data_IF_673481250798
#
_entry.id   IF_673481250798
#
_cell.length_a   1.000
_cell.length_b   1.000
_cell.length_c   1.000
_cell.angle_alpha   90.00
_cell.angle_beta   90.00
_cell.angle_gamma   90.00
#
_symmetry.space_group_name_H-M   'P 1'
#
loop_
_entity.id
_entity.type
_entity.pdbx_description
1 polymer ?
#
# COMPACT_ATOMS: atom_id res chain seq x y z
N UNK A 1 -8.52 -10.48 2.37
CA UNK A 1 -9.11 -10.40 4.08
C UNK A 1 -10.28 -12.17 3.35
N UNK A 2 -10.24 -12.83 2.60
CA UNK A 2 -10.64 -14.16 2.78
C UNK A 2 -9.14 -15.00 3.33
N UNK A 3 -8.45 -14.59 2.89
CA UNK A 3 -7.19 -15.49 3.14
C UNK A 3 -6.75 -14.92 4.54
N UNK A 4 -7.20 -13.98 5.54
CA UNK A 4 -7.02 -14.08 6.76
C UNK A 4 -8.33 -14.48 7.89
N UNK A 5 -9.07 -14.05 7.16
CA UNK A 5 -10.14 -13.99 8.30
C UNK A 5 -11.03 -15.63 8.06
N UNK A 6 -11.28 -15.75 6.74
CA UNK A 6 -11.86 -17.12 6.65
C UNK A 6 -10.94 -18.70 6.71
N UNK A 7 -9.44 -18.10 6.25
CA UNK A 7 -8.49 -19.11 7.20
C UNK A 7 -8.17 -19.47 8.56
N UNK A 8 -8.43 -18.25 9.35
CA UNK A 8 -8.35 -18.48 10.63
C UNK A 8 -9.75 -18.89 11.28
N UNK A 9 -10.96 -18.83 10.39
CA UNK A 9 -12.54 -19.13 11.06
C UNK A 9 -12.18 -20.26 11.41
N UNK A 10 -12.95 -20.80 12.47
CA UNK A 10 -13.09 -21.85 13.23
C UNK A 10 -14.85 -22.07 13.50
N UNK A 11 -15.61 -22.70 12.93
CA UNK A 11 -17.13 -22.18 13.38
C UNK A 11 -17.17 -22.91 14.66
N UNK A 12 -18.31 -21.88 14.97
CA UNK A 12 -18.40 -21.56 16.60
C UNK A 12 -17.45 -21.06 17.57
N UNK A 13 -16.59 -20.63 16.99
CA UNK A 13 -15.53 -20.16 17.98
C UNK A 13 -15.31 -18.37 17.56
N UNK A 14 -15.55 -17.18 18.66
CA UNK A 14 -15.00 -16.22 18.34
C UNK A 14 -13.62 -15.79 18.80
N UNK A 15 -13.44 -14.49 17.82
CA UNK A 15 -11.88 -14.54 17.86
C UNK A 15 -11.95 -12.99 17.48
N UNK A 16 -10.65 -12.23 18.31
CA UNK A 16 -10.16 -10.46 18.69
C UNK A 16 -9.58 -10.37 17.43
N UNK A 17 -10.00 -9.21 16.80
CA UNK A 17 -9.09 -9.10 15.58
C UNK A 17 -8.53 -7.66 16.09
N UNK A 18 -6.66 -7.75 16.25
CA UNK A 18 -5.98 -6.96 16.78
C UNK A 18 -5.34 -6.63 15.49
N UNK A 19 -4.84 -5.13 15.52
CA UNK A 19 -4.65 -4.17 14.17
C UNK A 19 -3.68 -3.16 14.81
N UNK A 20 -2.93 -2.96 14.09
CA UNK A 20 -2.25 -1.81 14.23
C UNK A 20 -2.36 -0.76 13.36
N UNK A 21 -1.77 0.90 13.22
CA UNK A 21 -2.30 1.79 12.82
C UNK A 21 -2.60 1.99 10.82
N UNK A 22 -1.43 0.94 10.54
CA UNK A 22 -1.63 1.03 8.97
C UNK A 22 -2.78 -0.53 8.60
N UNK A 23 -2.85 -1.34 8.87
CA UNK A 23 -3.83 -2.40 9.01
C UNK A 23 -4.86 -1.79 9.34
N UNK A 24 -4.98 -1.36 10.52
CA UNK A 24 -6.54 -0.66 10.82
C UNK A 24 -7.36 0.06 9.15
N UNK A 25 -6.24 1.02 9.20
CA UNK A 25 -6.78 2.22 7.76
C UNK A 25 -7.04 0.79 6.62
N UNK A 26 -6.38 -0.05 6.25
CA UNK A 26 -6.37 -1.01 5.24
C UNK A 26 -7.79 -1.80 5.43
N UNK A 27 -8.02 -2.47 6.75
CA UNK A 27 -9.10 -2.98 6.62
C UNK A 27 -10.50 -2.03 6.45
N UNK A 28 -10.40 -0.68 7.15
CA UNK A 28 -11.40 -0.39 7.36
C UNK A 28 -12.05 0.57 5.76
N UNK A 29 -10.79 0.72 4.87
CA UNK A 29 -10.87 1.23 3.63
C UNK A 29 -11.89 0.46 2.27
N UNK A 30 -11.38 -1.23 3.20
CA UNK A 30 -12.14 -2.41 2.15
C UNK A 30 -13.17 -2.85 2.15
N UNK A 31 -13.20 -2.64 4.15
CA UNK A 31 -14.21 -3.60 4.62
C UNK A 31 -15.30 -3.04 5.62
N UNK A 32 -16.32 -3.06 5.66
CA UNK A 32 -17.53 -2.91 6.73
C UNK A 32 -17.28 -3.28 8.42
N UNK A 33 -17.94 -2.64 9.31
CA UNK A 33 -17.52 -3.69 10.34
C UNK A 33 -18.55 -5.26 10.73
N UNK A 34 -19.65 -4.53 9.99
CA UNK A 34 -20.51 -6.07 10.06
C UNK A 34 -20.03 -6.93 9.20
N UNK A 35 -19.40 -7.03 7.86
CA UNK A 35 -18.74 -7.93 7.35
C UNK A 35 -17.51 -8.76 7.77
N UNK A 36 -16.51 -8.01 8.87
CA UNK A 36 -15.88 -8.31 9.59
C UNK A 36 -16.22 -8.83 10.71
N UNK A 37 -17.62 -8.49 11.37
CA UNK A 37 -18.24 -9.09 12.44
C UNK A 37 -19.12 -10.98 12.25
N UNK A 38 -19.51 -10.61 10.67
CA UNK A 38 -20.19 -11.52 10.46
C UNK A 38 -19.00 -12.75 9.90
N UNK A 39 -17.98 -12.40 10.09
CA UNK A 39 -17.06 -13.75 9.35
C UNK A 39 -16.62 -14.55 10.94
N UNK A 40 -16.90 -13.79 12.38
CA UNK A 40 -16.46 -14.62 13.66
C UNK A 40 -15.25 -13.94 14.34
N UNK A 41 -15.70 -12.28 14.12
CA UNK A 41 -14.29 -11.48 14.72
C UNK A 41 -15.96 -10.64 15.90
N UNK A 42 -15.62 -10.77 17.18
CA UNK A 42 -16.48 -9.82 18.01
C UNK A 42 -15.74 -8.17 18.24
N UNK A 43 -14.49 -8.35 18.69
CA UNK A 43 -13.86 -6.99 18.77
C UNK A 43 -12.85 -6.63 17.72
N UNK A 44 -12.84 -5.61 17.30
CA UNK A 44 -11.33 -4.87 16.63
C UNK A 44 -10.77 -4.22 17.95
N UNK A 45 -9.40 -4.46 17.95
CA UNK A 45 -8.73 -3.69 18.86
C UNK A 45 -7.25 -2.79 18.24
N UNK A 46 -7.03 -1.73 18.43
CA UNK A 46 -4.98 -1.10 18.35
C UNK A 46 -4.24 -2.19 18.93
N UNK A 47 -3.36 -2.92 18.51
CA UNK A 47 -1.99 -3.00 19.28
C UNK A 47 -1.15 -2.00 19.96
N UNK A 48 -1.37 -0.87 19.58
CA UNK A 48 -0.13 0.10 20.51
C UNK A 48 -1.80 0.51 21.83
N UNK A 49 -2.54 0.39 21.97
CA UNK A 49 -3.24 0.95 22.91
C UNK A 49 -3.37 -0.65 24.01
N UNK A 50 -3.99 0.14 25.01
CA UNK A 50 -3.79 -0.59 26.23
C UNK A 50 -5.23 -1.91 26.36
N UNK A 51 -5.19 -2.79 26.24
CA UNK A 51 -6.56 -3.73 26.00
C UNK A 51 -6.63 -4.99 27.01
N UNK A 52 -7.80 -5.27 27.28
CA UNK A 52 -8.37 -6.12 28.26
C UNK A 52 -7.62 -7.76 28.11
N UNK A 53 -7.40 -8.59 29.19
CA UNK A 53 -7.40 -9.43 29.04
C UNK A 53 -8.49 -10.36 28.79
N UNK A 54 -8.29 -11.28 27.84
CA UNK A 54 -9.10 -12.01 26.75
C UNK A 54 -8.78 -13.15 26.71
N UNK A 55 -8.52 -14.61 27.86
CA UNK A 55 -7.58 -15.30 28.03
C UNK A 55 -8.50 -16.36 27.38
N UNK A 56 -9.70 -16.38 27.57
CA UNK A 56 -10.31 -17.19 26.63
C UNK A 56 -10.79 -17.76 25.47
N UNK A 57 -10.24 -16.15 24.10
CA UNK A 57 -10.77 -15.99 22.77
C UNK A 57 -9.09 -16.18 22.41
N UNK A 58 -9.63 -16.94 21.43
CA UNK A 58 -8.15 -16.19 20.29
C UNK A 58 -7.99 -15.34 19.64
N UNK A 59 -6.83 -14.66 19.43
CA UNK A 59 -6.42 -13.04 19.05
C UNK A 59 -5.79 -13.51 17.39
N UNK A 60 -6.53 -12.69 16.11
CA UNK A 60 -6.03 -12.81 14.89
C UNK A 60 -5.30 -11.50 14.89
N UNK A 61 -3.85 -11.42 14.95
CA UNK A 61 -3.23 -10.31 14.64
C UNK A 61 -2.95 -9.74 13.16
N UNK A 62 -3.59 -8.96 12.70
CA UNK A 62 -3.32 -8.06 11.43
C UNK A 62 -2.65 -6.94 11.62
N UNK A 63 -0.70 -7.02 11.51
CA UNK A 63 0.25 -5.94 11.72
C UNK A 63 1.16 -5.59 10.57
N UNK A 64 1.75 -4.99 10.52
CA UNK A 64 2.77 -4.52 10.14
C UNK A 64 4.07 -5.08 10.86
N UNK A 65 5.39 -5.99 10.43
CA UNK A 65 6.40 -6.16 10.56
C UNK A 65 7.01 -4.78 11.10
N UNK A 66 6.80 -4.26 11.62
CA UNK A 66 7.64 -3.11 13.15
C UNK A 66 8.29 -3.91 14.58
N UNK A 67 9.32 -3.19 14.96
CA UNK A 67 9.67 -3.28 15.81
C UNK A 67 8.77 -3.15 17.18
N UNK A 68 7.97 -1.98 16.77
CA UNK A 68 6.58 -1.11 18.25
C UNK A 68 5.30 -2.79 17.75
N UNK A 69 4.95 -3.32 16.79
CA UNK A 69 3.72 -3.79 16.44
C UNK A 69 4.80 -5.06 17.50
N UNK A 70 5.59 -6.19 17.15
CA UNK A 70 6.18 -7.07 16.98
C UNK A 70 6.54 -7.17 18.60
N UNK A 71 6.66 -5.93 19.21
CA UNK A 71 7.42 -6.10 20.83
C UNK A 71 6.28 -5.83 21.62
N UNK A 72 5.28 -5.33 21.25
CA UNK A 72 3.79 -5.26 21.27
C UNK A 72 3.41 -6.63 21.73
N UNK A 73 3.10 -7.34 20.39
CA UNK A 73 2.53 -8.93 20.20
C UNK A 73 3.60 -9.82 21.29
N UNK A 74 4.98 -9.47 21.67
CA UNK A 74 5.33 -10.61 22.69
C UNK A 74 4.64 -10.55 23.79
N UNK A 75 4.88 -8.83 24.16
CA UNK A 75 5.04 -8.23 25.67
C UNK A 75 3.23 -9.25 25.62
N UNK A 76 2.25 -9.24 24.97
CA UNK A 76 0.70 -9.34 24.88
C UNK A 76 0.84 -11.28 25.79
N UNK A 77 1.99 -12.17 25.41
CA UNK A 77 2.31 -13.26 25.80
C UNK A 77 3.39 -13.60 26.52
N UNK A 78 3.62 -12.34 27.45
CA UNK A 78 5.54 -12.58 27.95
C UNK A 78 5.08 -13.13 29.29
N UNK A 79 3.60 -12.73 30.55
CA UNK A 79 3.20 -13.84 31.27
C UNK A 79 2.34 -14.93 31.14
N UNK A 80 3.18 -16.18 31.37
CA UNK A 80 2.26 -17.26 30.96
C UNK A 80 0.92 -17.49 32.15
N UNK A 81 1.03 -16.86 32.96
CA UNK A 81 -0.23 -17.09 34.63
C UNK A 81 -1.16 -15.77 33.91
N UNK A 82 -1.20 -15.15 32.90
CA UNK A 82 -2.21 -14.49 32.26
C UNK A 82 -1.73 -13.55 31.66
N UNK A 83 -2.01 -14.43 30.33
CA UNK A 83 -1.80 -14.21 29.03
C UNK A 83 -3.42 -13.47 28.31
N UNK A 84 -2.68 -12.37 27.48
CA UNK A 84 -3.76 -11.49 27.45
C UNK A 84 -4.42 -12.07 26.34
N UNK A 85 -4.69 -13.47 25.44
CA UNK A 85 -5.21 -14.26 24.35
C UNK A 85 -4.81 -15.67 25.10
N UNK A 86 -5.43 -16.49 24.50
CA UNK A 86 -5.63 -18.43 24.37
C UNK A 86 -4.60 -18.32 23.39
N UNK A 87 -4.34 -17.49 22.74
CA UNK A 87 -3.78 -17.79 20.95
C UNK A 87 -3.53 -16.80 19.96
N UNK A 88 -2.36 -17.09 19.42
CA UNK A 88 -2.37 -15.63 18.30
C UNK A 88 -2.63 -16.23 17.03
N UNK A 89 -3.12 -16.05 16.11
CA UNK A 89 -2.92 -16.20 14.48
C UNK A 89 -2.66 -15.01 14.19
N UNK A 90 -1.22 -15.11 13.64
CA UNK A 90 -0.39 -13.87 13.03
C UNK A 90 -0.06 -13.94 11.36
N UNK A 91 -0.87 -12.32 10.95
CA UNK A 91 -0.84 -12.17 9.57
C UNK A 91 -0.14 -11.54 9.64
N UNK A 92 1.27 -11.16 8.63
CA UNK A 92 2.36 -9.78 8.77
C UNK A 92 1.53 -9.17 6.97
N UNK A 93 1.28 -7.92 7.34
CA UNK A 93 0.94 -7.39 5.60
C UNK A 93 2.37 -7.51 4.69
N UNK A 94 3.50 -7.14 4.90
CA UNK A 94 4.73 -7.35 4.57
C UNK A 94 5.20 -8.68 5.25
N UNK A 95 7.12 -8.69 4.25
CA UNK A 95 7.79 -10.01 4.76
C UNK A 95 8.38 -9.20 6.02
N UNK A 96 8.49 -10.46 7.08
CA UNK A 96 9.20 -9.91 8.24
C UNK A 96 10.60 -10.09 8.19
N UNK A 97 11.44 -8.96 8.48
CA UNK A 97 13.24 -8.85 8.74
C UNK A 97 13.18 -9.79 9.44
N UNK A 98 14.46 -10.71 9.17
CA UNK A 98 14.67 -12.19 9.78
C UNK A 98 15.83 -11.94 11.21
N UNK A 99 15.94 -10.76 11.47
CA UNK A 99 15.90 -9.50 13.01
C UNK A 99 15.08 -9.82 14.13
N UNK A 100 13.76 -9.54 13.49
CA UNK A 100 12.24 -9.20 14.10
C UNK A 100 11.53 -10.82 14.24
N UNK A 101 11.94 -11.59 13.38
CA UNK A 101 11.90 -13.26 13.39
C UNK A 101 12.77 -14.07 14.50
N UNK A 102 13.60 -13.80 14.26
CA UNK A 102 14.56 -14.31 15.09
C UNK A 102 14.24 -13.45 16.64
N UNK A 103 14.06 -12.55 16.95
CA UNK A 103 13.49 -12.29 18.30
C UNK A 103 12.18 -12.78 18.27
N UNK A 104 11.05 -12.87 17.81
CA UNK A 104 9.67 -13.80 17.90
C UNK A 104 9.81 -15.29 18.32
N UNK A 105 10.92 -15.83 17.48
CA UNK A 105 11.04 -17.54 17.47
C UNK A 105 11.83 -17.49 19.25
N UNK A 106 12.46 -16.64 19.49
CA UNK A 106 12.87 -16.34 20.88
C UNK A 106 12.33 -16.49 21.97
N UNK A 107 11.11 -15.53 21.47
CA UNK A 107 10.25 -15.16 22.64
C UNK A 107 9.30 -16.34 23.36
N UNK A 108 8.55 -16.11 23.96
CA UNK A 108 7.45 -17.13 24.58
C UNK A 108 6.33 -16.89 23.56
N UNK A 109 5.74 -15.79 22.87
CA UNK A 109 4.77 -15.30 21.62
C UNK A 109 4.97 -16.99 21.14
N UNK A 110 6.05 -17.34 20.47
CA UNK A 110 6.22 -18.72 19.64
C UNK A 110 5.15 -19.72 20.15
N UNK A 111 4.88 -19.63 21.22
CA UNK A 111 4.90 -21.59 21.75
C UNK A 111 2.80 -20.99 21.97
N UNK A 112 2.49 -19.96 21.84
CA UNK A 112 0.71 -19.32 21.79
C UNK A 112 0.50 -19.24 20.37
N UNK A 113 1.61 -19.10 19.18
CA UNK A 113 0.97 -19.18 18.02
C UNK A 113 1.12 -20.19 17.28
N UNK A 114 -0.37 -19.84 17.05
CA UNK A 114 -1.07 -21.00 15.80
C UNK A 114 -1.00 -20.86 14.49
N UNK A 115 -0.57 -19.67 14.09
CA UNK A 115 -0.42 -19.71 12.30
C UNK A 115 0.63 -18.65 12.42
N UNK A 116 1.65 -18.16 12.01
CA UNK A 116 2.17 -17.52 11.17
C UNK A 116 2.20 -17.41 9.59
N UNK A 117 1.99 -16.22 8.78
CA UNK A 117 1.36 -16.24 7.45
C UNK A 117 1.97 -14.89 6.79
N UNK A 118 2.54 -14.05 5.89
CA UNK A 118 2.41 -12.89 5.37
C UNK A 118 1.48 -12.95 4.29
N UNK A 119 0.75 -11.65 4.33
CA UNK A 119 -0.30 -11.44 2.88
C UNK A 119 0.51 -10.75 1.39
N UNK A 120 1.47 -10.15 2.11
CA UNK A 120 1.83 -9.27 0.98
C UNK A 120 1.09 -8.18 0.27
N UNK A 121 0.19 -7.24 1.26
CA UNK A 121 -0.58 -6.44 0.89
C UNK A 121 0.12 -5.20 2.01
N UNK A 122 0.43 -3.89 0.95
CA UNK A 122 1.19 -2.74 2.14
C UNK A 122 1.23 -1.58 1.39
N UNK A 123 -0.33 -1.66 0.90
CA UNK A 123 -1.21 -0.25 0.51
C UNK A 123 -2.52 -0.15 0.29
N UNK A 124 -2.82 1.05 0.88
CA UNK A 124 -4.03 1.62 0.78
C UNK A 124 -4.62 1.63 -0.29
N UNK A 125 -5.98 0.87 -0.35
CA UNK A 125 -6.92 1.30 -1.53
C UNK A 125 -7.69 1.90 -1.46
N UNK A 126 -7.45 3.67 -1.65
CA UNK A 126 -8.02 5.14 -1.66
C UNK A 126 -9.37 4.98 -2.04
N UNK A 127 -9.53 4.57 -3.31
CA UNK A 127 -10.57 4.42 -3.92
C UNK A 127 -10.56 3.16 -4.85
N UNK A 128 -11.75 2.95 -5.96
CA UNK A 128 -11.62 2.39 -6.73
C UNK A 128 -10.55 2.28 -7.95
N UNK A 129 -9.79 3.52 -8.71
CA UNK A 129 -8.71 3.64 -9.08
C UNK A 129 -7.52 4.21 -8.60
N UNK A 130 -7.84 4.38 -6.95
CA UNK A 130 -6.66 5.33 -6.51
C UNK A 130 -5.91 4.55 -5.35
N UNK A 131 -4.88 4.06 -5.21
CA UNK A 131 -3.57 3.61 -4.16
C UNK A 131 -2.96 4.85 -3.36
N UNK A 132 -2.79 4.02 -2.31
CA UNK A 132 -1.49 5.37 -1.67
C UNK A 132 -0.43 4.25 -0.73
N UNK A 133 0.81 4.67 -0.81
CA UNK A 133 1.47 3.73 0.34
C UNK A 133 1.78 4.27 1.44
N UNK A 134 0.74 5.41 2.03
CA UNK A 134 0.89 5.92 3.11
C UNK A 134 2.17 6.25 4.12
N UNK A 135 3.25 7.08 3.10
CA UNK A 135 4.44 7.38 3.60
C UNK A 135 4.43 9.03 3.95
N UNK A 136 3.53 9.64 4.85
CA UNK A 136 3.94 10.63 4.84
C UNK A 136 5.33 11.36 5.04
N UNK A 137 6.24 11.18 5.02
CA UNK A 137 7.72 11.60 5.25
C UNK A 137 7.84 11.47 3.96
N UNK A 138 7.43 11.23 3.17
CA UNK A 138 8.04 10.69 1.89
C UNK A 138 8.31 12.16 1.26
N UNK A 139 7.15 13.02 1.47
CA UNK A 139 8.14 14.55 0.99
C UNK A 139 9.28 15.02 1.57
N UNK A 140 9.26 14.68 2.33
CA UNK A 140 10.65 15.14 3.21
C UNK A 140 11.86 14.71 2.58
N UNK A 141 11.32 13.18 2.57
CA UNK A 141 12.82 12.18 2.28
C UNK A 141 13.36 12.27 1.01
N UNK A 142 11.95 12.67 -0.14
CA UNK A 142 12.74 12.74 -1.50
C UNK A 142 12.61 14.02 -1.58
N UNK A 143 12.75 15.01 -1.47
CA UNK A 143 12.61 16.27 -1.51
C UNK A 143 13.74 17.24 -0.64
N UNK A 144 13.95 16.76 0.60
CA UNK A 144 15.04 17.85 1.65
C UNK A 144 16.59 17.45 0.65
N UNK A 145 16.97 18.69 0.76
CA UNK A 145 18.36 18.27 0.53
C UNK A 145 19.93 17.62 1.22
N UNK A 146 19.02 17.71 2.24
CA UNK A 146 19.64 16.49 3.90
C UNK A 146 19.83 15.25 4.22
N UNK A 147 18.37 14.44 3.18
CA UNK A 147 18.46 13.29 3.17
C UNK A 147 18.40 12.23 1.99
N UNK A 148 19.18 12.81 1.22
CA UNK A 148 20.00 12.34 0.01
C UNK A 148 19.91 10.75 0.07
N UNK A 149 20.99 10.16 1.15
CA UNK A 149 21.14 8.67 1.84
C UNK A 149 20.02 7.65 1.56
N UNK A 150 18.68 8.44 1.94
CA UNK A 150 17.76 8.04 2.52
C UNK A 150 16.66 7.39 1.80
N UNK A 151 16.82 8.56 0.82
CA UNK A 151 16.09 8.69 -0.43
C UNK A 151 15.90 6.88 -0.95
N UNK A 152 17.34 6.23 -1.35
CA UNK A 152 17.41 5.10 -2.10
C UNK A 152 16.74 4.04 -1.65
N UNK A 153 16.72 4.13 0.15
CA UNK A 153 15.88 3.35 0.83
C UNK A 153 14.47 3.03 0.98
N UNK A 154 14.12 4.19 0.71
CA UNK A 154 12.76 4.92 0.68
C UNK A 154 12.31 4.31 -0.46
N UNK A 155 12.92 4.44 -2.25
CA UNK A 155 12.65 3.89 -3.01
C UNK A 155 12.32 2.37 -3.30
N UNK A 156 13.76 2.01 -2.64
CA UNK A 156 13.06 0.27 -2.84
C UNK A 156 12.35 -0.05 -1.34
N UNK A 157 11.85 0.21 -0.60
CA UNK A 157 10.46 -0.17 0.23
C UNK A 157 9.03 0.10 -0.63
N UNK A 158 9.29 1.46 -1.36
CA UNK A 158 8.31 1.98 -2.32
C UNK A 158 8.07 0.88 -3.08
N UNK A 159 9.26 0.04 -3.76
CA UNK A 159 9.14 -0.46 -5.19
C UNK A 159 8.62 -2.30 -4.42
N UNK A 160 9.03 -1.96 -3.38
CA UNK A 160 8.29 -3.64 -3.00
C UNK A 160 6.95 -3.42 -2.59
N UNK A 161 6.59 -2.43 -1.97
CA UNK A 161 5.11 -2.28 -1.55
C UNK A 161 4.13 -1.95 -2.97
N UNK A 162 4.91 -1.75 -4.19
CA UNK A 162 4.20 -1.56 -5.55
C UNK A 162 4.40 -3.14 -6.07
N UNK A 163 5.50 -3.83 -5.84
CA UNK A 163 5.29 -4.95 -5.94
C UNK A 163 4.39 -5.82 -5.23
N UNK A 164 3.75 -5.55 -4.34
CA UNK A 164 2.90 -6.23 -3.18
C UNK A 164 1.94 -6.21 -4.22
N UNK A 165 1.21 -4.87 -4.89
CA UNK A 165 0.10 -4.46 -5.46
C UNK A 165 0.26 -5.07 -6.94
N UNK A 166 1.30 -4.99 -7.55
CA UNK A 166 1.29 -5.95 -9.11
C UNK A 166 0.91 -7.76 -8.25
N UNK A 167 1.43 -7.94 -7.52
CA UNK A 167 0.62 -9.22 -7.04
C UNK A 167 -0.69 -9.61 -6.58
N UNK A 168 -0.95 -8.57 -6.02
CA UNK A 168 -2.25 -8.09 -5.42
C UNK A 168 -3.46 -8.43 -6.53
N UNK A 169 -2.99 -7.45 -7.64
CA UNK A 169 -4.17 -7.72 -9.14
C UNK A 169 -3.38 -8.88 -10.18
N UNK A 170 -2.94 -9.35 -9.88
CA UNK A 170 -2.02 -10.62 -10.68
C UNK A 170 -1.41 -10.27 -11.75
N UNK A 171 -0.93 -8.85 -12.24
CA UNK A 171 -0.75 -8.18 -13.08
C UNK A 171 0.90 -7.94 -12.88
N UNK A 172 1.77 -7.99 -14.20
CA UNK A 172 3.11 -7.79 -14.39
C UNK A 172 3.52 -7.07 -15.37
N UNK A 173 3.52 -5.58 -14.42
CA UNK A 173 3.54 -4.61 -15.61
C UNK A 173 5.29 -4.59 -15.79
N UNK A 174 5.57 -3.95 -16.98
CA UNK A 174 6.59 -3.64 -17.38
C UNK A 174 6.87 -2.19 -16.73
N UNK A 175 8.18 -2.33 -16.65
CA UNK A 175 8.63 -1.47 -15.18
C UNK A 175 9.16 -0.19 -16.30
N UNK A 176 8.77 0.91 -15.83
CA UNK A 176 9.13 2.14 -16.60
C UNK A 176 10.02 2.89 -15.67
N UNK A 177 10.82 3.46 -15.69
CA UNK A 177 11.63 4.67 -15.20
C UNK A 177 11.41 5.69 -15.90
N UNK A 178 11.08 6.97 -16.12
CA UNK A 178 11.36 7.77 -16.42
C UNK A 178 13.10 7.99 -16.83
N UNK A 179 13.31 8.96 -18.25
CA UNK A 179 14.65 9.76 -18.04
C UNK A 179 14.06 10.84 -18.41
N UNK A 180 14.79 12.01 -17.81
CA UNK A 180 14.58 13.67 -17.61
C UNK A 180 14.61 13.94 -19.22
N UNK A 181 13.29 14.13 -20.11
CA UNK A 181 13.11 15.03 -20.94
C UNK A 181 11.35 15.46 -20.52
N UNK A 182 11.10 16.71 -20.14
CA UNK A 182 9.49 17.41 -20.21
C UNK A 182 8.94 16.82 -21.58
N UNK A 183 7.31 16.38 -21.40
CA UNK A 183 7.03 15.88 -22.49
C UNK A 183 6.26 17.13 -23.06
N UNK A 184 6.44 17.30 -24.26
CA UNK A 184 5.27 17.92 -25.11
C UNK A 184 3.49 18.13 -24.51
N UNK A 185 2.99 18.96 -24.37
CA UNK A 185 1.49 19.04 -23.40
C UNK A 185 0.90 18.98 -24.48
N UNK A 186 -0.25 18.39 -24.66
CA UNK A 186 -1.36 18.53 -25.48
C UNK A 186 -1.92 19.40 -25.84
N UNK A 187 -2.41 20.36 -26.58
CA UNK A 187 -2.88 21.45 -26.75
C UNK A 187 -4.74 20.91 -26.63
N UNK A 188 -4.78 21.44 -25.48
CA UNK A 188 -6.84 21.11 -25.48
C UNK A 188 -7.31 22.37 -25.71
N UNK A 189 -8.16 22.49 -27.06
CA UNK A 189 -9.24 23.34 -27.11
C UNK A 189 -9.96 23.23 -27.45
N UNK A 190 -11.22 22.80 -26.03
CA UNK A 190 -12.51 22.34 -26.44
C UNK A 190 -13.85 23.70 -25.30
N UNK A 191 -14.61 24.19 -26.30
CA UNK A 191 -15.33 25.01 -25.14
C UNK A 191 -16.14 24.61 -24.48
N UNK A 192 -16.26 25.37 -23.69
CA UNK A 192 -16.92 25.59 -22.16
C UNK A 192 -16.18 25.04 -20.86
N UNK A 193 -14.85 25.68 -21.07
CA UNK A 193 -14.19 25.46 -19.56
C UNK A 193 -14.06 27.08 -19.43
N UNK A 194 -14.96 27.69 -18.32
CA UNK A 194 -13.84 29.16 -17.62
C UNK A 194 -12.52 29.10 -17.88
N UNK A 195 -12.14 30.23 -18.61
CA UNK A 195 -10.94 30.43 -19.10
C UNK A 195 -9.79 30.25 -17.85
N UNK A 196 -9.79 30.18 -16.40
CA UNK A 196 -9.16 30.58 -15.79
C UNK A 196 -8.48 29.36 -14.81
N UNK A 197 -9.01 28.38 -15.63
CA UNK A 197 -7.94 26.71 -14.77
C UNK A 197 -7.73 26.48 -15.96
N UNK A 198 -6.66 26.56 -16.35
CA UNK A 198 -5.77 26.15 -17.90
C UNK A 198 -5.03 24.96 -17.63
N UNK A 199 -4.27 24.47 -16.40
CA UNK A 199 -3.77 23.62 -15.80
C UNK A 199 -4.39 22.26 -16.09
N UNK A 200 -4.20 21.40 -16.87
CA UNK A 200 -4.33 19.96 -16.87
C UNK A 200 -3.14 19.23 -16.80
N UNK A 201 -3.51 18.29 -15.50
CA UNK A 201 -2.20 17.48 -15.21
C UNK A 201 -1.36 16.75 -16.26
N UNK A 202 -0.32 16.39 -15.84
CA UNK A 202 0.61 15.86 -16.82
C UNK A 202 -0.26 14.34 -17.50
N UNK A 203 -0.39 13.58 -15.80
CA UNK A 203 -0.49 12.30 -16.03
C UNK A 203 -1.74 12.01 -17.03
N UNK A 204 -2.81 13.16 -17.54
CA UNK A 204 -3.49 12.84 -18.51
C UNK A 204 -3.26 12.37 -19.97
N UNK A 205 -2.23 13.00 -20.35
CA UNK A 205 -1.41 13.31 -21.57
C UNK A 205 -0.91 11.47 -21.95
N UNK A 206 0.25 11.24 -20.21
CA UNK A 206 0.60 10.22 -20.37
C UNK A 206 -0.08 9.16 -20.60
N UNK A 207 -1.00 9.10 -19.55
CA UNK A 207 -2.20 7.62 -19.75
C UNK A 207 -2.71 7.73 -21.16
N UNK A 208 -3.59 9.06 -22.00
CA UNK A 208 -3.74 8.67 -22.95
C UNK A 208 -3.18 8.51 -24.13
N UNK A 209 -1.66 9.15 -24.17
CA UNK A 209 -0.59 7.99 -25.34
C UNK A 209 -0.01 6.74 -24.71
N UNK A 210 -0.28 6.38 -23.96
CA UNK A 210 -0.13 4.57 -23.47
C UNK A 210 -0.94 4.42 -24.00
N UNK A 211 -2.46 4.83 -23.87
CA UNK A 211 -3.67 4.16 -24.41
C UNK A 211 -3.42 4.12 -26.27
N UNK A 212 -2.71 4.84 -26.46
CA UNK A 212 -2.97 5.36 -28.32
C UNK A 212 -1.65 5.07 -28.53
N UNK A 213 -0.93 4.17 -27.93
CA UNK A 213 0.62 3.28 -28.04
C UNK A 213 1.32 4.47 -29.08
N UNK A 214 1.15 6.04 -28.69
CA UNK A 214 2.16 7.23 -28.73
C UNK A 214 3.42 7.06 -28.21
N UNK A 215 3.53 6.83 -27.11
CA UNK A 215 4.76 6.77 -25.73
C UNK A 215 6.27 6.82 -26.74
N UNK A 216 6.84 7.35 -26.28
CA UNK A 216 8.46 7.36 -26.91
C UNK A 216 9.10 6.27 -26.46
N UNK A 217 9.18 4.65 -27.12
CA UNK A 217 10.00 3.59 -26.82
C UNK A 217 11.13 3.83 -25.65
N UNK A 218 12.21 5.11 -26.33
CA UNK A 218 13.27 5.34 -25.99
C UNK A 218 13.66 5.93 -24.39
N UNK A 219 12.06 6.38 -24.26
CA UNK A 219 12.54 6.98 -22.95
C UNK A 219 11.40 6.24 -21.58
N UNK A 220 10.38 5.52 -22.50
CA UNK A 220 9.66 3.97 -21.93
C UNK A 220 9.98 2.63 -22.23
N UNK A 221 11.34 2.17 -22.37
CA UNK A 221 11.65 1.28 -22.95
C UNK A 221 11.16 -0.12 -22.59
N UNK A 222 10.50 -0.33 -21.52
CA UNK A 222 9.74 -1.30 -20.61
C UNK A 222 7.93 -1.24 -20.78
N UNK A 223 7.72 -0.22 -21.64
CA UNK A 223 5.88 -0.26 -21.72
C UNK A 223 6.43 -1.30 -22.83
N UNK A 224 5.75 -2.41 -22.04
CA UNK A 224 5.44 -4.12 -22.49
C UNK A 224 5.52 -3.75 -24.64
N UNK A 225 6.47 -4.18 -25.35
CA UNK A 225 5.88 -4.56 -26.50
C UNK A 225 4.88 -5.51 -26.12
N UNK A 226 3.78 -5.64 -27.01
CA UNK A 226 2.81 -6.50 -26.69
C UNK A 226 3.03 -7.32 -27.37
N UNK A 227 4.07 -8.64 -26.88
CA UNK A 227 3.86 -9.75 -27.49
C UNK A 227 3.02 -10.07 -26.92
N UNK A 228 1.81 -10.34 -27.81
CA UNK A 228 0.24 -11.18 -27.64
C UNK A 228 1.14 -12.67 -27.89
N UNK A 229 1.69 -13.30 -26.71
CA UNK A 229 2.34 -14.16 -26.89
C UNK A 229 0.99 -15.64 -26.97
N UNK A 230 0.94 -16.12 -28.37
CA UNK A 230 -0.10 -17.25 -28.46
C UNK A 230 0.08 -17.91 -27.52
N UNK A 231 -1.13 -18.34 -26.92
CA UNK A 231 -1.34 -19.46 -26.02
C UNK A 231 0.08 -20.05 -24.87
N UNK A 232 0.26 -19.05 -24.25
CA UNK A 232 1.33 -19.59 -22.99
C UNK A 232 0.21 -19.95 -21.94
N UNK A 233 -0.10 -21.49 -21.68
CA UNK A 233 -0.52 -22.27 -20.69
C UNK A 233 -0.09 -21.63 -19.24
N UNK A 234 -1.45 -20.85 -18.57
CA UNK A 234 -0.62 -20.20 -17.01
C UNK A 234 -0.25 -21.45 -16.33
N UNK A 235 0.76 -20.64 -15.51
CA UNK A 235 1.30 -21.84 -14.76
C UNK A 235 0.64 -22.39 -13.37
N UNK A 236 -0.36 -23.50 -13.45
CA UNK A 236 -0.82 -23.68 -12.61
C UNK A 236 -0.09 -23.66 -11.07
N UNK A 237 0.51 -22.80 -10.20
CA UNK A 237 0.38 -22.86 -8.98
C UNK A 237 -0.64 -23.53 -7.61
N UNK A 238 -0.43 -25.13 -7.70
CA UNK A 238 -1.42 -26.15 -6.69
C UNK A 238 -1.45 -25.20 -5.52
N UNK A 239 -1.29 -24.01 -4.94
CA UNK A 239 -0.82 -23.61 -3.78
C UNK A 239 -2.22 -22.68 -3.83
N UNK A 240 -2.99 -21.71 -4.78
CA UNK A 240 -4.37 -21.08 -4.98
C UNK A 240 -5.33 -21.48 -5.52
N UNK A 241 -6.17 -21.98 -4.44
CA UNK A 241 -7.30 -22.11 -4.73
C UNK A 241 -8.57 -21.60 -5.52
N UNK A 242 -9.39 -22.02 -6.11
CA UNK A 242 -10.34 -21.54 -7.21
C UNK A 242 -11.14 -20.80 -6.96
N UNK A 243 -11.07 -19.01 -6.38
CA UNK A 243 -11.91 -18.44 -6.13
C UNK A 243 -12.69 -17.33 -7.42
N UNK A 244 -12.15 -18.00 -8.41
CA UNK A 244 -12.53 -17.20 -9.49
C UNK A 244 -13.96 -17.28 -9.89
N UNK A 245 -14.36 -18.66 -9.34
CA UNK A 245 -15.87 -19.20 -10.04
C UNK A 245 -16.73 -18.40 -9.77
N UNK A 246 -17.00 -17.87 -8.68
CA UNK A 246 -18.23 -17.00 -8.13
C UNK A 246 -18.63 -15.83 -8.17
N UNK A 247 -17.64 -15.02 -9.35
CA UNK A 247 -17.87 -13.60 -9.34
C UNK A 247 -18.81 -13.44 -10.69
N UNK A 248 -20.00 -13.10 -10.67
CA UNK A 248 -20.92 -13.03 -12.06
C UNK A 248 -19.85 -11.79 -13.07
N UNK A 249 -20.26 -12.63 -14.63
CA UNK A 249 -19.61 -12.07 -15.41
C UNK A 249 -19.66 -10.40 -16.21
N UNK A 250 -20.23 -9.70 -15.17
CA UNK A 250 -20.66 -8.32 -15.53
C UNK A 250 -20.14 -7.02 -14.76
N UNK A 251 -18.84 -7.47 -13.72
CA UNK A 251 -18.32 -6.28 -13.13
C UNK A 251 -16.97 -6.40 -13.04
N UNK A 252 -16.08 -7.23 -13.83
CA UNK A 252 -15.06 -7.26 -13.93
C UNK A 252 -14.89 -6.61 -15.25
N UNK A 253 -14.31 -5.40 -15.65
CA UNK A 253 -14.17 -4.77 -16.73
C UNK A 253 -12.59 -5.51 -16.75
N UNK A 254 -12.39 -6.28 -17.69
CA UNK A 254 -11.13 -7.33 -18.12
C UNK A 254 -10.57 -6.59 -19.00
N UNK A 255 -10.34 -5.19 -19.16
CA UNK A 255 -9.61 -4.43 -20.32
C UNK A 255 -8.00 -4.59 -19.67
N UNK A 256 -7.46 -4.49 -20.83
CA UNK A 256 -5.78 -3.71 -20.12
C UNK A 256 -5.67 -2.65 -19.68
N UNK A 257 -4.40 -2.53 -18.66
CA UNK A 257 -4.29 -1.81 -17.31
C UNK A 257 -3.16 -0.77 -17.69
N UNK A 258 -3.68 0.20 -16.92
CA UNK A 258 -2.05 0.81 -17.09
C UNK A 258 -2.12 1.41 -15.75
N UNK A 259 -1.18 0.79 -14.72
CA UNK A 259 -0.73 1.43 -13.52
C UNK A 259 0.05 2.60 -13.23
N UNK A 260 -0.01 3.59 -12.96
CA UNK A 260 0.49 5.31 -12.84
C UNK A 260 1.05 5.46 -11.38
N UNK A 261 2.26 4.98 -11.18
CA UNK A 261 2.64 5.85 -9.73
C UNK A 261 3.79 7.31 -9.69
N UNK A 262 3.34 7.93 -8.56
CA UNK A 262 3.89 9.28 -8.52
C UNK A 262 4.45 9.04 -7.08
N UNK A 263 5.65 9.78 -7.34
CA UNK A 263 6.66 9.61 -6.26
C UNK A 263 6.38 11.22 -5.35
N UNK A 264 6.12 11.48 -4.36
CA UNK A 264 6.33 12.58 -3.53
C UNK A 264 5.05 13.58 -3.81
N UNK A 265 3.90 12.38 -4.28
CA UNK A 265 2.33 13.19 -3.62
C UNK A 265 1.59 13.12 -4.71
N UNK A 266 0.36 12.66 -4.90
CA UNK A 266 -0.61 12.74 -5.53
C UNK A 266 -2.05 13.61 -5.45
N UNK A 267 -2.55 15.05 -6.00
CA UNK A 267 -3.07 15.10 -5.78
C UNK A 267 -4.60 15.00 -6.48
N UNK A 268 -6.24 15.69 -5.73
CA UNK A 268 -7.33 15.58 -6.76
C UNK A 268 -7.54 15.80 -7.98
N UNK A 269 -6.55 16.96 -8.32
CA UNK A 269 -6.62 17.10 -9.61
C UNK A 269 -6.32 15.83 -10.50
N UNK A 270 -5.27 15.27 -10.43
CA UNK A 270 -4.27 13.89 -11.45
C UNK A 270 -5.36 12.73 -11.07
N UNK A 271 -5.96 12.63 -9.77
CA UNK A 271 -7.07 11.64 -9.76
C UNK A 271 -8.31 11.42 -10.57
N UNK A 272 -8.89 12.94 -10.45
CA UNK A 272 -9.70 13.05 -11.66
C UNK A 272 -9.81 12.67 -13.00
N UNK A 273 -8.11 12.78 -13.37
CA UNK A 273 -7.98 13.05 -14.79
C UNK A 273 -8.17 11.31 -14.97
N UNK A 274 -7.38 10.27 -14.21
CA UNK A 274 -7.53 9.06 -14.20
C UNK A 274 -8.91 8.94 -14.92
N UNK A 275 -9.64 8.95 -13.82
CA UNK A 275 -11.67 8.31 -14.12
C UNK A 275 -12.05 9.21 -15.53
N UNK A 276 -11.66 10.44 -15.63
CA UNK A 276 -11.87 10.81 -16.84
C UNK A 276 -11.54 9.88 -18.68
N UNK A 277 -10.15 9.11 -18.35
CA UNK A 277 -9.41 9.04 -19.43
C UNK A 277 -10.19 7.22 -19.26
N UNK A 278 -10.51 6.50 -18.11
CA UNK A 278 -10.78 5.31 -18.19
C UNK A 278 -12.59 5.39 -18.50
N UNK A 279 -13.54 6.48 -18.08
CA UNK A 279 -14.13 6.48 -18.60
C UNK A 279 -15.16 6.99 -19.80
N UNK A 280 -13.98 7.71 -20.32
CA UNK A 280 -13.65 8.06 -21.73
C UNK A 280 -13.15 6.77 -22.74
N UNK A 281 -12.45 6.10 -22.51
CA UNK A 281 -11.46 4.84 -22.84
C UNK A 281 -12.34 3.17 -21.90
N UNK A 282 -13.97 2.95 -21.99
CA UNK A 282 -13.93 1.73 -21.44
C UNK A 282 -13.47 0.69 -21.80
N UNK A 283 -12.67 0.41 -22.78
CA UNK A 283 -11.39 -1.01 -22.78
C UNK A 283 -10.80 -1.17 -21.94
N UNK A 284 -9.82 0.42 -21.89
CA UNK A 284 -8.87 0.68 -20.76
C UNK A 284 -9.41 0.55 -19.30
N UNK A 285 -8.27 0.51 -18.21
CA UNK A 285 -8.32 0.43 -16.68
C UNK A 285 -7.31 1.25 -16.14
N UNK A 286 -7.30 2.36 -15.90
CA UNK A 286 -6.31 2.93 -15.15
C UNK A 286 -6.38 3.26 -13.69
N UNK A 287 -4.91 2.89 -13.63
CA UNK A 287 -5.02 2.88 -11.75
C UNK A 287 -3.89 4.21 -11.83
N UNK A 288 -4.17 4.52 -10.51
CA UNK A 288 -3.03 5.39 -10.11
C UNK A 288 -2.68 5.68 -8.70
N UNK A 289 -1.33 5.31 -8.17
CA UNK A 289 -0.91 5.57 -7.09
C UNK A 289 -0.06 7.14 -6.27
N UNK A 290 0.24 6.64 -5.04
CA UNK A 290 1.26 7.69 -4.38
C UNK A 290 1.68 7.53 -3.23
N UNK A 291 3.02 8.07 -3.01
CA UNK A 291 3.17 7.51 -1.58
C UNK A 291 2.39 8.12 -0.61
N UNK A 292 1.80 9.79 -0.97
CA UNK A 292 0.92 9.73 -0.14
C UNK A 292 -0.32 11.04 -1.04
N UNK A 293 -1.49 11.06 -0.39
CA UNK A 293 -2.26 12.24 -0.91
C UNK A 293 -2.04 13.63 -0.56
N UNK A 294 -1.76 14.18 -1.28
CA UNK A 294 -0.97 15.74 -1.36
C UNK A 294 -2.21 16.44 -1.28
N UNK A 295 -2.75 17.57 -0.42
CA UNK A 295 -3.77 18.73 -0.15
C UNK A 295 -2.84 20.05 -0.11
N UNK A 296 -3.35 20.89 -0.32
CA UNK A 296 -2.93 22.36 -0.33
C UNK A 296 -2.33 22.77 1.08
N UNK A 297 -3.05 22.59 1.97
CA UNK A 297 -2.71 22.75 3.85
C UNK A 297 -1.44 21.93 3.97
N UNK A 298 -1.47 20.78 3.50
CA UNK A 298 -0.74 19.42 4.00
C UNK A 298 0.79 19.92 2.95
N UNK A 299 0.73 20.65 1.72
CA UNK A 299 1.73 20.91 1.41
C UNK A 299 2.47 22.13 1.65
N UNK A 300 1.57 22.74 1.81
CA UNK A 300 1.94 24.16 2.63
C UNK A 300 2.87 24.24 4.04
N UNK A 301 2.10 22.74 4.75
CA UNK A 301 2.70 22.67 5.95
C UNK A 301 3.96 21.59 5.68
N UNK A 302 4.01 21.26 4.57
CA UNK A 302 5.97 20.81 4.49
C UNK A 302 6.58 21.62 4.20
N UNK A 303 6.39 22.52 2.93
CA UNK A 303 7.03 23.39 2.41
C UNK A 303 7.48 24.50 4.17
N UNK A 304 6.87 24.67 4.90
CA UNK A 304 7.67 25.50 6.41
C UNK A 304 8.31 24.80 7.18
N UNK A 305 8.90 23.25 6.27
CA UNK A 305 10.06 22.68 7.34
C UNK A 305 11.44 23.59 7.21
N UNK A 306 12.60 23.77 8.04
CA UNK A 306 13.33 23.91 8.24
C UNK A 306 14.32 23.71 7.24
N UNK A 307 14.48 22.29 6.12
CA UNK A 307 15.31 22.05 4.99
C UNK A 307 15.00 22.70 4.01
N UNK A 308 13.73 23.37 3.79
CA UNK A 308 13.68 24.06 2.61
C UNK A 308 13.49 25.47 3.12
N UNK A 309 13.26 25.83 4.08
CA UNK A 309 13.88 27.35 4.34
C UNK A 309 15.17 28.11 4.09
N UNK A 310 16.30 27.06 4.75
CA UNK A 310 17.59 27.70 5.04
C UNK A 310 18.50 26.82 4.64
N UNK A 311 18.84 26.62 2.93
CA UNK A 311 19.50 25.51 2.35
C UNK A 311 21.08 24.86 3.30
N UNK A 312 21.54 26.21 3.84
CA UNK A 312 22.92 25.95 5.12
C UNK A 312 22.86 25.73 6.46
N UNK A 313 21.34 25.01 6.67
CA UNK A 313 21.03 24.69 8.21
C UNK A 313 21.56 23.13 8.40
N UNK A 314 22.30 23.28 9.40
CA UNK A 314 22.64 21.85 9.81
C UNK A 314 22.20 20.59 9.71
N UNK A 315 22.01 19.52 9.72
CA UNK A 315 20.97 18.46 9.63
C UNK A 315 20.87 18.64 11.33
N UNK A 316 19.74 18.53 11.71
CA UNK A 316 19.27 18.08 12.98
C UNK A 316 19.56 16.18 12.95
N UNK A 317 20.34 16.02 13.54
CA UNK A 317 20.63 14.71 13.73
C UNK A 317 22.13 14.28 14.91
N UNK A 318 23.18 15.07 15.35
CA UNK A 318 24.09 15.15 16.07
C UNK A 318 23.64 15.55 17.87
N UNK A 319 22.65 15.12 18.24
CA UNK A 319 23.08 15.21 19.89
C UNK A 319 23.94 14.55 20.60
N UNK A 320 25.13 14.76 20.93
CA UNK A 320 26.45 13.96 21.46
C UNK A 320 25.76 14.23 22.73
N UNK A 321 25.62 12.98 23.73
CA UNK A 321 25.22 13.40 25.27
C UNK A 321 26.44 14.36 25.89
N UNK A 322 25.74 15.38 26.57
CA UNK A 322 26.94 16.30 27.48
C UNK A 322 27.82 15.09 28.30
N UNK A 323 29.21 15.38 28.24
CA UNK A 323 30.18 14.72 28.93
C UNK A 323 30.26 15.60 29.77
N UNK A 324 29.57 15.10 31.40
CA UNK A 324 30.18 15.95 32.72
C UNK A 324 31.75 16.10 33.02
#
# INVERSE_FOLDING_TARGET
MNDVIKKAREKGKWKVLVVDKLSMRMVSSCCKMTDIMSEGITIVEDITKRREPLPSMEAIYLITPSDESVEALIDDFRDPQSPRYRAAHVFFTDTIPDSLFGLLTKSRASKAMKALTEIHIAFLPYESQVFSLDKLDAFQDFYSPFKADVKNNMLERCAEQIATLCATLKEYPGQTVKKTKKPDRKERVSEQTYQLSRWTPLIKDLIEDAIEDKLDPKQYPYISQRQVSAKASAPSSARYGNWHKNRGPSEMKTGPRIIAFIIGGLTYSEMRCVYEVTQANGKWEALIGSTHILTPPKYLKELQHQDFLDPNAPPEGSEEPPTE
#
